data_IF_385718923249
#
_entry.id   IF_385718923249
#
_cell.length_a   1.000
_cell.length_b   1.000
_cell.length_c   1.000
_cell.angle_alpha   90.00
_cell.angle_beta   90.00
_cell.angle_gamma   90.00
#
_symmetry.space_group_name_H-M   'P 1'
#
loop_
_entity.id
_entity.type
_entity.pdbx_description
1 polymer ?
#
# COMPACT_ATOMS: atom_id res chain seq x y z
N UNK A 1 -37.80 6.42 24.05
CA UNK A 1 -37.06 6.00 25.24
C UNK A 1 -35.76 5.87 24.41
N UNK A 2 -34.51 6.95 23.91
CA UNK A 2 -33.95 7.12 23.67
C UNK A 2 -32.32 6.77 24.17
N UNK A 3 -31.54 5.83 24.04
CA UNK A 3 -30.47 5.44 24.46
C UNK A 3 -29.03 6.74 24.55
N UNK A 4 -28.40 7.08 25.82
CA UNK A 4 -27.38 8.02 25.06
C UNK A 4 -25.89 7.52 26.00
N UNK A 5 -24.99 7.88 25.54
CA UNK A 5 -23.56 7.84 26.61
C UNK A 5 -23.53 9.30 26.80
N UNK A 6 -22.94 9.06 28.34
CA UNK A 6 -22.92 10.20 29.18
C UNK A 6 -21.42 10.03 30.11
N UNK A 7 -21.21 11.10 29.87
CA UNK A 7 -19.41 11.96 30.85
C UNK A 7 -19.92 13.00 31.75
N UNK A 8 -19.52 12.56 32.96
CA UNK A 8 -18.94 13.50 33.88
C UNK A 8 -17.33 14.37 34.14
N UNK A 9 -17.61 15.51 34.42
CA UNK A 9 -16.23 15.93 34.62
C UNK A 9 -14.99 14.89 35.47
N UNK A 10 -15.67 14.23 36.46
CA UNK A 10 -14.51 13.45 37.28
C UNK A 10 -14.08 12.30 36.32
N UNK A 11 -15.22 12.16 34.84
CA UNK A 11 -14.59 10.97 34.13
C UNK A 11 -15.00 9.78 34.37
N UNK A 12 -16.43 9.37 34.90
CA UNK A 12 -17.20 8.39 35.10
C UNK A 12 -18.21 8.48 33.76
N UNK A 13 -17.97 7.12 33.16
CA UNK A 13 -19.07 7.25 31.93
C UNK A 13 -20.25 6.44 32.33
N UNK A 14 -21.32 6.08 31.72
CA UNK A 14 -23.32 5.32 31.82
C UNK A 14 -23.79 5.88 30.83
N UNK A 15 -24.58 5.00 30.47
CA UNK A 15 -25.21 4.72 29.57
C UNK A 15 -26.43 5.19 30.05
N UNK A 16 -27.65 6.15 29.82
CA UNK A 16 -28.90 6.18 30.45
C UNK A 16 -29.86 6.76 29.00
N UNK A 17 -31.39 5.90 29.68
CA UNK A 17 -32.22 6.63 28.83
C UNK A 17 -33.74 7.26 28.88
N UNK A 18 -33.28 8.36 27.69
CA UNK A 18 -34.33 9.64 28.00
C UNK A 18 -35.75 9.71 27.01
N UNK A 19 -36.39 10.15 27.45
CA UNK A 19 -37.83 10.29 26.94
C UNK A 19 -38.12 11.06 26.03
N UNK A 20 -37.08 11.97 25.63
CA UNK A 20 -37.42 12.65 24.42
C UNK A 20 -35.59 13.57 24.16
N UNK A 21 -35.19 13.70 23.15
CA UNK A 21 -33.97 14.63 22.77
C UNK A 21 -33.59 15.69 23.21
N UNK A 22 -34.87 16.40 24.02
CA UNK A 22 -34.63 17.69 24.26
C UNK A 22 -34.61 17.46 25.98
N UNK A 23 -34.72 16.09 26.96
CA UNK A 23 -34.77 15.76 27.90
C UNK A 23 -33.21 16.70 28.70
N UNK A 24 -33.40 16.87 30.02
CA UNK A 24 -32.09 17.40 30.44
C UNK A 24 -31.47 15.86 30.45
N UNK A 25 -30.06 16.47 30.75
CA UNK A 25 -28.63 15.14 31.06
C UNK A 25 -29.12 14.80 32.14
N UNK A 26 -29.03 13.53 32.95
CA UNK A 26 -29.31 13.04 34.29
C UNK A 26 -27.75 13.29 34.66
N UNK A 27 -27.96 13.59 36.26
CA UNK A 27 -27.08 13.96 36.83
C UNK A 27 -25.91 11.85 36.97
N UNK A 28 -24.63 12.57 37.35
CA UNK A 28 -23.92 11.61 37.62
C UNK A 28 -24.59 10.28 38.48
N UNK A 29 -24.44 9.10 38.17
CA UNK A 29 -24.89 8.29 39.24
C UNK A 29 -23.87 7.62 40.33
N UNK A 30 -22.30 8.01 39.96
CA UNK A 30 -21.38 7.57 40.68
C UNK A 30 -21.26 8.87 41.89
N UNK A 31 -21.18 9.83 41.24
CA UNK A 31 -20.68 11.30 42.29
C UNK A 31 -21.52 12.51 42.20
N UNK A 32 -22.85 12.22 41.31
CA UNK A 32 -23.81 13.70 41.68
C UNK A 32 -23.66 14.63 40.74
N UNK A 33 -22.20 14.57 40.15
CA UNK A 33 -21.71 16.15 39.18
C UNK A 33 -22.51 16.15 37.68
N UNK A 34 -22.72 17.44 37.03
CA UNK A 34 -23.50 17.47 35.76
C UNK A 34 -22.87 16.66 34.95
N UNK A 35 -23.66 15.93 34.28
CA UNK A 35 -23.31 15.02 32.83
C UNK A 35 -23.26 15.94 31.76
N UNK A 36 -22.57 15.43 30.55
CA UNK A 36 -22.67 15.59 29.09
C UNK A 36 -23.50 14.46 28.66
N UNK A 37 -23.86 15.00 27.26
CA UNK A 37 -23.98 13.63 26.18
C UNK A 37 -22.92 13.80 25.22
N UNK A 38 -22.41 12.24 25.26
CA UNK A 38 -21.71 11.77 24.38
C UNK A 38 -21.72 11.26 23.04
N UNK A 39 -20.96 11.90 22.46
CA UNK A 39 -21.07 11.30 20.59
C UNK A 39 -20.66 9.90 20.71
N UNK A 40 -21.41 9.06 20.23
CA UNK A 40 -20.82 7.20 20.48
C UNK A 40 -19.60 7.29 19.24
N UNK A 41 -18.66 6.63 19.79
CA UNK A 41 -17.62 6.67 18.83
C UNK A 41 -17.72 5.95 17.98
N UNK A 42 -17.26 5.89 16.47
CA UNK A 42 -17.77 4.95 15.69
C UNK A 42 -16.55 4.26 15.77
N UNK A 43 -16.37 2.74 16.29
CA UNK A 43 -15.51 1.96 15.69
C UNK A 43 -15.80 1.41 14.59
N UNK A 44 -15.18 1.51 13.31
CA UNK A 44 -15.11 0.66 12.34
C UNK A 44 -14.20 -0.26 12.60
N UNK A 45 -14.89 -1.41 13.12
CA UNK A 45 -14.37 -3.07 13.17
C UNK A 45 -14.39 -3.86 11.81
N UNK A 46 -13.50 -4.80 11.34
CA UNK A 46 -13.30 -5.32 10.26
C UNK A 46 -12.73 -4.67 8.83
N UNK A 47 -12.35 -4.18 8.97
CA UNK A 47 -11.68 -3.22 7.54
C UNK A 47 -10.24 -4.76 7.28
N UNK A 48 -11.63 -5.23 6.10
CA UNK A 48 -10.61 -6.62 5.60
C UNK A 48 -9.56 -5.85 5.14
N UNK A 49 -7.72 -6.08 5.30
CA UNK A 49 -6.80 -5.77 4.59
C UNK A 49 -6.38 -7.01 4.09
N UNK A 50 -6.09 -7.31 2.55
CA UNK A 50 -5.76 -8.49 2.11
C UNK A 50 -4.03 -8.68 2.11
N UNK A 51 -3.63 -7.39 2.60
CA UNK A 51 -1.63 -7.29 3.14
C UNK A 51 -1.56 -7.11 1.65
N UNK A 52 -0.14 -7.40 1.37
CA UNK A 52 0.39 -7.04 0.61
C UNK A 52 0.65 -8.15 -0.63
N UNK A 53 0.40 -7.63 -2.23
CA UNK A 53 0.24 -8.62 -3.23
C UNK A 53 2.05 -8.84 -3.27
N UNK A 54 1.61 -10.19 -3.67
CA UNK A 54 2.61 -11.12 -4.11
C UNK A 54 3.95 -10.19 -4.49
N UNK A 55 3.50 -9.51 -5.80
CA UNK A 55 4.27 -8.28 -6.39
C UNK A 55 4.70 -7.64 -5.89
N UNK A 56 4.72 -7.03 -4.64
CA UNK A 56 4.94 -5.72 -3.36
C UNK A 56 6.12 -6.97 -2.55
N UNK A 57 6.40 -8.70 -2.59
CA UNK A 57 7.30 -9.34 -2.01
C UNK A 57 8.34 -8.64 -2.53
N UNK A 58 9.43 -8.60 -1.10
CA UNK A 58 10.84 -8.20 -2.07
C UNK A 58 12.04 -9.75 -2.54
N UNK A 59 12.12 -9.40 -3.85
CA UNK A 59 12.60 -9.78 -4.43
C UNK A 59 14.06 -9.48 -4.56
N UNK A 60 15.09 -8.96 -3.85
CA UNK A 60 16.17 -8.74 -3.57
C UNK A 60 16.54 -9.04 -2.35
N UNK A 61 17.86 -9.17 -2.15
CA UNK A 61 18.56 -9.54 -0.46
C UNK A 61 18.54 -8.54 0.41
N UNK A 62 19.00 -7.43 -0.50
CA UNK A 62 18.51 -6.15 0.38
C UNK A 62 17.46 -5.75 1.12
N UNK A 63 16.08 -5.82 0.54
CA UNK A 63 14.90 -6.06 0.45
C UNK A 63 14.38 -6.97 1.51
N UNK A 64 15.30 -7.72 2.15
CA UNK A 64 14.70 -8.53 3.07
C UNK A 64 16.28 -8.49 4.02
N UNK A 65 16.89 -7.17 4.34
CA UNK A 65 17.46 -6.68 5.31
C UNK A 65 18.69 -7.63 5.35
N UNK A 66 19.82 -8.09 4.02
CA UNK A 66 20.64 -9.17 3.95
C UNK A 66 20.37 -10.09 4.97
N UNK A 67 18.86 -10.87 4.54
CA UNK A 67 18.72 -12.14 5.07
C UNK A 67 18.11 -12.35 6.54
N UNK A 68 17.97 -11.13 6.97
CA UNK A 68 17.85 -11.46 8.52
C UNK A 68 16.30 -12.03 8.67
N UNK A 69 16.90 -13.24 10.01
CA UNK A 69 16.08 -14.37 9.73
C UNK A 69 14.56 -13.57 9.99
N UNK A 70 14.16 -12.82 11.33
CA UNK A 70 13.05 -12.33 11.18
C UNK A 70 12.15 -11.55 10.15
N UNK A 71 13.23 -10.98 9.46
CA UNK A 71 12.01 -10.56 7.89
C UNK A 71 11.95 -11.55 6.88
N UNK A 72 12.75 -12.28 7.16
CA UNK A 72 12.32 -13.85 6.11
C UNK A 72 11.21 -14.09 6.43
N UNK A 73 11.02 -13.95 8.16
CA UNK A 73 10.05 -15.46 8.50
C UNK A 73 8.84 -14.74 8.24
N UNK A 74 8.90 -13.18 8.58
CA UNK A 74 7.63 -12.20 8.38
C UNK A 74 7.36 -12.70 6.90
N UNK A 75 8.04 -12.30 5.81
CA UNK A 75 7.31 -12.42 4.64
C UNK A 75 7.39 -13.64 4.08
N UNK A 76 7.51 -14.65 4.53
CA UNK A 76 7.19 -16.10 4.32
C UNK A 76 5.55 -16.69 5.16
N UNK A 77 5.32 -15.93 6.37
CA UNK A 77 3.94 -15.88 6.86
C UNK A 77 3.17 -14.88 6.22
N UNK A 78 3.39 -13.92 5.66
CA UNK A 78 2.50 -13.09 4.33
C UNK A 78 2.27 -14.13 3.19
N UNK A 79 3.54 -14.34 2.48
CA UNK A 79 3.44 -15.39 1.64
C UNK A 79 1.75 -15.97 2.01
N UNK A 80 2.71 -17.45 2.98
CA UNK A 80 0.89 -17.90 2.93
C UNK A 80 -0.26 -17.90 3.23
N UNK A 81 -0.57 -16.92 4.14
CA UNK A 81 -1.49 -16.11 4.10
C UNK A 81 -2.28 -15.84 2.73
N UNK A 82 -1.47 -14.77 2.07
CA UNK A 82 -1.98 -14.50 0.56
C UNK A 82 -2.24 -15.81 -0.15
N UNK A 83 -1.54 -17.14 -1.00
CA UNK A 83 -1.99 -17.92 -1.09
C UNK A 83 -2.41 -18.33 -0.47
N UNK A 84 -3.39 -19.23 0.65
CA UNK A 84 -4.61 -19.24 0.68
C UNK A 84 -5.50 -18.35 0.90
N UNK A 85 -5.79 -17.05 0.02
CA UNK A 85 -6.33 -15.67 0.24
C UNK A 85 -6.83 -16.18 -1.37
N UNK A 86 -5.86 -16.42 -2.27
CA UNK A 86 -6.02 -16.37 -4.18
C UNK A 86 -6.19 -17.29 -4.16
N UNK A 87 -6.27 -18.84 -3.44
CA UNK A 87 -6.55 -20.29 -3.31
C UNK A 87 -9.09 -20.15 -3.51
N UNK A 88 -8.59 -19.10 -2.81
CA UNK A 88 -10.25 -18.97 -2.33
C UNK A 88 -11.04 -18.04 -2.53
N UNK A 89 -10.30 -16.82 -3.53
CA UNK A 89 -10.80 -16.08 -4.16
C UNK A 89 -9.43 -15.49 -5.38
N UNK A 90 -9.87 -16.55 -6.56
CA UNK A 90 -9.04 -16.37 -7.60
C UNK A 90 -9.16 -15.35 -8.46
N UNK A 91 -9.64 -14.38 -8.61
CA UNK A 91 -10.07 -13.05 -9.04
C UNK A 91 -9.32 -11.88 -7.83
N UNK A 92 -8.40 -12.64 -6.91
CA UNK A 92 -7.43 -11.56 -6.28
C UNK A 92 -6.29 -12.07 -6.78
N UNK A 93 -6.23 -12.99 -7.60
CA UNK A 93 -4.82 -14.00 -7.85
C UNK A 93 -4.34 -12.75 -8.84
N UNK A 94 -3.09 -12.64 -8.50
CA UNK A 94 -2.12 -11.86 -9.70
C UNK A 94 -1.79 -12.68 -10.84
N UNK A 95 -0.75 -12.06 -11.90
CA UNK A 95 -0.76 -12.98 -13.20
C UNK A 95 0.72 -13.91 -12.54
N UNK A 96 0.06 -15.55 -12.79
CA UNK A 96 0.80 -16.57 -12.25
C UNK A 96 1.86 -17.37 -13.55
N UNK A 97 1.10 -17.11 -14.75
CA UNK A 97 1.84 -17.61 -15.88
C UNK A 97 3.36 -17.50 -15.71
N UNK A 98 3.30 -18.84 -16.25
CA UNK A 98 5.43 -18.79 -16.31
C UNK A 98 6.23 -17.73 -17.21
N UNK A 99 6.93 -16.93 -16.76
CA UNK A 99 7.33 -16.35 -17.30
C UNK A 99 8.34 -17.18 -18.58
N UNK A 100 8.61 -16.72 -19.50
CA UNK A 100 9.34 -17.22 -21.21
C UNK A 100 10.91 -16.33 -20.90
N UNK A 101 10.17 -15.13 -21.42
CA UNK A 101 12.17 -14.20 -21.15
C UNK A 101 11.93 -12.69 -20.01
N UNK A 102 12.67 -12.42 -19.44
CA UNK A 102 13.20 -11.19 -18.80
C UNK A 102 13.84 -10.70 -18.98
N UNK A 103 15.09 -10.66 -19.85
CA UNK A 103 16.41 -10.36 -19.94
C UNK A 103 16.14 -9.14 -21.11
N UNK A 104 16.91 -8.74 -21.44
CA UNK A 104 17.22 -7.68 -22.69
C UNK A 104 15.85 -7.13 -23.36
N UNK A 105 15.28 -7.03 -24.80
CA UNK A 105 13.83 -6.28 -24.46
C UNK A 105 12.82 -6.39 -23.50
N UNK A 106 12.83 -7.66 -22.83
CA UNK A 106 11.99 -7.51 -22.20
C UNK A 106 12.59 -7.56 -20.29
N UNK A 107 13.09 -6.50 -20.14
CA UNK A 107 13.62 -6.85 -18.48
C UNK A 107 12.32 -5.60 -17.80
N UNK A 108 12.19 -4.73 -18.79
CA UNK A 108 10.81 -3.49 -18.26
C UNK A 108 9.82 -4.95 -17.99
N UNK A 109 9.44 -5.32 -18.85
CA UNK A 109 7.92 -6.00 -19.02
C UNK A 109 8.23 -7.77 -19.31
N UNK A 110 8.49 -8.25 -18.82
CA UNK A 110 8.41 -9.88 -18.82
C UNK A 110 7.57 -10.78 -20.02
N UNK A 111 7.95 -11.71 -20.38
CA UNK A 111 6.97 -12.13 -21.68
C UNK A 111 6.40 -13.48 -21.14
N UNK A 112 4.98 -13.84 -20.63
CA UNK A 112 4.63 -14.74 -20.12
C UNK A 112 4.48 -15.94 -21.34
N UNK A 113 3.82 -16.49 -20.64
CA UNK A 113 2.89 -18.10 -21.65
C UNK A 113 1.22 -17.42 -21.66
N UNK A 114 1.57 -17.58 -22.83
CA UNK A 114 0.60 -16.97 -23.22
C UNK A 114 -0.16 -15.60 -23.67
N UNK A 115 0.69 -15.24 -23.76
CA UNK A 115 1.04 -13.70 -24.37
C UNK A 115 1.15 -13.71 -25.81
N UNK A 116 0.62 -12.81 -26.52
CA UNK A 116 1.02 -12.63 -28.25
C UNK A 116 2.22 -12.05 -28.36
N UNK A 117 3.42 -12.88 -28.66
CA UNK A 117 4.61 -12.82 -28.78
C UNK A 117 5.04 -11.56 -29.76
N UNK A 118 4.41 -11.67 -30.85
CA UNK A 118 4.49 -10.41 -31.96
C UNK A 118 3.82 -8.70 -31.09
N UNK A 119 2.83 -8.78 -30.38
CA UNK A 119 2.74 -7.85 -29.72
C UNK A 119 3.50 -7.41 -28.39
N UNK A 120 3.97 -8.31 -28.15
CA UNK A 120 4.97 -8.34 -27.01
C UNK A 120 6.32 -7.63 -26.91
N UNK A 121 6.98 -8.25 -28.30
CA UNK A 121 7.81 -7.87 -28.92
C UNK A 121 8.05 -6.16 -29.44
N UNK A 122 7.00 -6.34 -29.91
CA UNK A 122 6.48 -5.15 -30.41
C UNK A 122 6.80 -3.76 -29.67
N UNK A 123 5.99 -4.38 -28.08
CA UNK A 123 5.85 -3.49 -26.92
C UNK A 123 7.22 -2.87 -26.31
N UNK A 124 7.94 -3.78 -26.37
CA UNK A 124 9.14 -4.31 -25.49
C UNK A 124 10.55 -3.31 -26.69
N UNK A 125 10.02 -3.16 -27.59
CA UNK A 125 11.39 -2.99 -28.46
C UNK A 125 10.80 -1.28 -28.37
N UNK A 126 9.73 -1.23 -28.26
CA UNK A 126 8.65 0.61 -27.80
C UNK A 126 9.36 1.04 -27.11
N UNK A 127 9.26 0.04 -25.80
CA UNK A 127 10.15 0.57 -24.72
C UNK A 127 11.39 0.80 -24.38
N UNK A 128 12.16 -0.21 -24.83
CA UNK A 128 13.47 0.35 -24.68
C UNK A 128 13.96 0.93 -25.88
N UNK A 129 13.55 2.04 -27.01
CA UNK A 129 13.97 3.01 -27.34
C UNK A 129 13.95 4.58 -26.59
N UNK A 130 13.48 4.47 -25.67
CA UNK A 130 13.72 5.48 -24.53
C UNK A 130 14.78 5.83 -23.96
N UNK A 131 15.62 5.19 -23.82
CA UNK A 131 16.87 5.02 -23.25
C UNK A 131 17.94 6.00 -23.76
N UNK A 132 17.65 7.19 -24.46
CA UNK A 132 18.70 8.36 -25.21
C UNK A 132 19.41 8.83 -23.64
N UNK A 133 20.63 8.06 -23.44
CA UNK A 133 21.35 8.84 -22.39
C UNK A 133 21.76 10.44 -23.23
N UNK A 134 21.45 10.90 -22.23
CA UNK A 134 21.55 12.20 -22.62
C UNK A 134 23.00 12.81 -21.88
N UNK A 135 23.95 12.57 -22.33
CA UNK A 135 25.23 13.05 -22.72
C UNK A 135 25.18 14.57 -22.72
N UNK A 136 25.50 15.06 -22.20
CA UNK A 136 25.74 16.67 -22.03
C UNK A 136 27.30 17.12 -22.43
N UNK A 137 27.94 16.71 -23.70
CA UNK A 137 28.88 16.85 -24.08
C UNK A 137 29.12 18.92 -24.26
N UNK A 138 29.81 19.20 -23.03
CA UNK A 138 30.13 20.51 -22.85
C UNK A 138 31.06 20.76 -23.77
N UNK A 139 30.94 21.28 -25.19
CA UNK A 139 32.00 21.61 -26.28
C UNK A 139 32.78 23.01 -25.61
N UNK A 140 34.07 22.74 -24.88
CA UNK A 140 34.86 24.13 -24.57
C UNK A 140 35.09 24.63 -25.91
N UNK A 141 34.99 25.56 -26.05
CA UNK A 141 35.85 26.54 -27.23
C UNK A 141 37.04 26.77 -27.06
N UNK A 142 37.93 26.38 -28.25
CA UNK A 142 39.35 26.49 -28.45
C UNK A 142 39.58 27.75 -28.89
N UNK A 143 40.20 29.04 -28.29
CA UNK A 143 40.72 30.27 -29.22
C UNK A 143 41.35 29.78 -29.77
N UNK A 144 41.61 30.34 -31.25
CA UNK A 144 42.24 30.14 -32.35
C UNK A 144 42.99 31.51 -32.49
N UNK A 145 44.21 31.07 -31.98
CA UNK A 145 44.87 32.56 -32.52
C UNK A 145 45.44 32.59 -34.16
N UNK A 146 45.52 33.97 -34.18
CA UNK A 146 45.67 34.24 -35.27
C UNK A 146 47.19 34.78 -35.52
N UNK A 147 47.82 34.60 -36.14
CA UNK A 147 49.31 35.15 -36.28
C UNK A 147 49.41 35.32 -38.00
N UNK A 148 49.13 36.91 -38.29
CA UNK A 148 49.65 37.48 -39.76
C UNK A 148 51.00 37.64 -39.81
N UNK A 149 51.72 37.67 -40.72
CA UNK A 149 53.22 38.21 -41.29
C UNK A 149 52.49 38.80 -42.88
#
# INVERSE_FOLDING_TARGET
>A
MILYDFGCENGHRFEDALPSMDSAAPDCVVCGSATRRRISKVRIGGLAKTGPSREQMPNTWQAVRQGDKEAVAHWHKLARKREALEERYPELAGDRRPVLAHEGIFADNPLRAGDDVQASVASALATSGGDGCNHRTTTKPIAKESDSA
#
